data_IF_028963625450
#
_entry.id   IF_028963625450
#
_cell.length_a   1.000
_cell.length_b   1.000
_cell.length_c   1.000
_cell.angle_alpha   90.00
_cell.angle_beta   90.00
_cell.angle_gamma   90.00
#
_symmetry.space_group_name_H-M   'P 1'
#
loop_
_entity.id
_entity.type
_entity.pdbx_description
1 polymer ?
#
# COMPACT_ATOMS: atom_id res chain seq x y z
N UNK A 1 10.63 -20.51 2.35
CA UNK A 1 9.64 -19.66 1.96
C UNK A 1 9.21 -18.42 1.63
N UNK A 2 9.28 -17.87 0.56
CA UNK A 2 9.72 -16.44 0.07
C UNK A 2 8.12 -16.05 0.47
N UNK A 3 8.44 -14.56 1.64
CA UNK A 3 7.07 -14.14 1.36
C UNK A 3 6.84 -12.78 0.73
N UNK A 4 5.35 -12.91 -0.27
CA UNK A 4 4.89 -12.18 -1.29
C UNK A 4 4.33 -10.52 -0.59
N UNK A 5 5.32 -9.52 -0.46
CA UNK A 5 4.77 -8.22 0.00
C UNK A 5 4.69 -7.10 -1.30
N UNK A 6 3.39 -6.64 -0.80
CA UNK A 6 3.08 -5.27 -1.68
C UNK A 6 3.05 -4.17 -0.92
N UNK A 7 3.91 -2.95 -1.70
CA UNK A 7 3.67 -2.07 -1.39
C UNK A 7 2.96 -1.21 -1.91
N UNK A 8 1.54 -0.43 -0.99
CA UNK A 8 0.86 0.17 -1.56
C UNK A 8 1.08 1.49 -0.92
N UNK A 9 0.55 2.67 -2.18
CA UNK A 9 1.45 3.56 -1.63
C UNK A 9 0.66 4.88 -2.80
N UNK A 10 0.00 6.04 -1.92
CA UNK A 10 -0.09 7.51 -2.42
C UNK A 10 0.26 7.59 -3.48
N UNK A 11 1.22 8.38 -3.40
CA UNK A 11 2.50 8.79 -4.47
C UNK A 11 1.74 10.26 -4.93
N UNK A 12 1.24 10.93 -4.19
CA UNK A 12 1.04 11.88 -4.59
C UNK A 12 1.46 13.58 -4.21
N UNK A 13 2.16 13.00 -3.23
CA UNK A 13 3.66 14.13 -2.41
C UNK A 13 4.41 14.40 -3.10
N UNK A 14 5.05 13.52 -3.19
CA UNK A 14 6.08 13.16 -3.81
C UNK A 14 6.08 13.97 -5.73
N UNK A 15 4.76 14.14 -6.37
CA UNK A 15 4.32 14.92 -7.52
C UNK A 15 4.10 16.30 -7.43
N UNK A 16 3.66 16.71 -5.85
CA UNK A 16 3.15 18.04 -5.79
C UNK A 16 3.96 19.01 -4.71
N UNK A 17 5.19 18.41 -3.72
CA UNK A 17 5.75 18.65 -3.15
C UNK A 17 7.44 18.47 -3.44
N UNK A 18 8.21 19.45 -4.49
CA UNK A 18 9.54 19.80 -4.57
C UNK A 18 10.51 19.10 -3.00
N UNK A 19 10.03 19.41 -2.36
CA UNK A 19 10.88 18.95 -0.90
C UNK A 19 11.15 17.20 -0.78
N UNK A 20 9.29 16.96 -0.82
CA UNK A 20 9.45 15.69 -0.65
C UNK A 20 9.66 14.86 -1.52
N UNK A 21 9.81 15.42 -2.79
CA UNK A 21 10.27 14.87 -4.13
C UNK A 21 11.72 14.72 -4.58
N UNK A 22 12.71 15.46 -3.41
CA UNK A 22 13.98 15.33 -3.31
C UNK A 22 14.02 14.48 -2.43
N UNK A 23 13.73 14.15 -1.16
CA UNK A 23 14.00 13.42 -0.46
C UNK A 23 13.86 11.73 -0.26
N UNK A 24 12.61 11.27 -1.72
CA UNK A 24 12.09 10.57 -2.19
C UNK A 24 11.95 10.09 -3.54
N UNK A 25 12.80 10.33 -4.17
CA UNK A 25 13.27 10.58 -5.84
C UNK A 25 12.06 9.82 -6.61
N UNK A 26 12.77 8.51 -5.79
CA UNK A 26 12.03 7.32 -6.31
C UNK A 26 10.46 6.75 -5.68
N UNK A 27 9.67 8.00 -4.96
CA UNK A 27 9.10 7.71 -4.23
C UNK A 27 8.91 6.73 -2.55
N UNK A 28 8.27 7.24 -1.60
CA UNK A 28 8.32 6.63 -0.13
C UNK A 28 8.36 5.07 -0.51
N UNK A 29 7.48 4.28 -1.48
CA UNK A 29 7.54 2.81 -2.15
C UNK A 29 8.65 2.77 -2.97
N UNK A 30 9.22 3.06 -3.58
CA UNK A 30 11.05 2.86 -3.60
C UNK A 30 11.98 2.79 -2.74
N UNK A 31 11.84 3.61 -1.92
CA UNK A 31 12.42 3.18 -0.33
C UNK A 31 11.95 2.48 0.42
N UNK A 32 11.06 1.93 0.65
CA UNK A 32 10.72 0.61 1.52
C UNK A 32 11.09 -0.20 0.27
N UNK A 33 11.08 -0.50 -0.85
CA UNK A 33 11.51 -1.67 -1.73
C UNK A 33 13.03 -1.55 -1.20
N UNK A 34 13.31 -0.20 -1.47
CA UNK A 34 15.35 -0.84 -0.91
C UNK A 34 15.26 -1.51 0.25
N UNK A 35 14.66 -0.88 1.33
CA UNK A 35 15.23 -1.67 2.97
C UNK A 35 14.99 -2.95 2.37
N UNK A 36 14.43 -3.99 1.97
CA UNK A 36 14.00 -5.38 1.52
C UNK A 36 15.49 -5.50 0.46
N UNK A 37 16.50 -4.89 -0.21
CA UNK A 37 17.25 -5.14 -1.01
C UNK A 37 18.07 -6.25 -0.69
N UNK A 38 18.33 -7.63 -1.08
CA UNK A 38 19.42 -8.80 -0.80
C UNK A 38 18.51 -9.55 0.03
N UNK A 39 17.50 -9.50 0.64
CA UNK A 39 17.15 -9.96 1.62
C UNK A 39 16.31 -11.07 0.54
N UNK A 40 16.52 -12.62 0.73
CA UNK A 40 16.01 -13.49 -0.23
C UNK A 40 15.03 -14.18 0.34
N UNK A 41 14.09 -14.17 1.55
CA UNK A 41 13.23 -14.10 1.91
C UNK A 41 11.59 -13.41 1.93
N UNK A 42 12.40 -12.38 1.07
CA UNK A 42 11.17 -11.37 0.60
C UNK A 42 10.96 -11.25 -0.65
N UNK A 43 9.83 -11.35 -1.49
CA UNK A 43 9.67 -10.82 -3.07
C UNK A 43 8.83 -9.61 -2.63
N UNK A 44 9.05 -8.66 -3.02
CA UNK A 44 8.93 -6.82 -3.22
C UNK A 44 8.25 -6.48 -4.33
N UNK A 45 6.73 -6.28 -4.18
CA UNK A 45 6.64 -5.24 -5.33
C UNK A 45 5.63 -3.98 -4.73
N UNK A 46 5.05 -3.50 -5.58
CA UNK A 46 4.58 -1.85 -5.00
C UNK A 46 2.88 -1.48 -6.41
N UNK A 47 2.44 -0.92 -5.55
CA UNK A 47 1.26 -0.94 -6.33
C UNK A 47 0.91 1.27 -5.65
N UNK A 48 0.40 1.76 -6.74
CA UNK A 48 0.33 3.10 -6.46
C UNK A 48 -1.05 3.88 -7.00
N UNK A 49 -1.62 4.53 -6.37
CA UNK A 49 -2.88 4.60 -6.04
C UNK A 49 -3.86 5.34 -7.56
N UNK A 50 -2.69 6.21 -8.41
CA UNK A 50 -3.13 6.91 -9.54
C UNK A 50 -2.57 6.30 -10.67
N UNK A 51 -1.56 5.45 -10.56
CA UNK A 51 -0.63 5.17 -11.84
C UNK A 51 -1.72 3.78 -12.15
N UNK A 52 -1.57 3.08 -11.51
CA UNK A 52 -2.33 1.49 -11.52
C UNK A 52 -3.47 1.29 -11.87
N UNK A 53 -3.84 0.83 -12.37
CA UNK A 53 -5.81 0.28 -12.44
C UNK A 53 -5.79 -0.48 -11.47
N UNK A 54 -7.25 -0.45 -10.99
CA UNK A 54 -7.76 -0.73 -9.12
C UNK A 54 -6.64 -0.16 -8.60
N UNK A 55 -6.33 1.12 -8.37
CA UNK A 55 -5.19 0.99 -7.42
C UNK A 55 -3.90 0.44 -7.43
N UNK A 56 -3.66 -0.86 -8.52
CA UNK A 56 -2.69 -1.62 -8.45
C UNK A 56 -3.62 -2.99 -7.64
N UNK A 57 -4.79 -3.00 -7.02
CA UNK A 57 -4.96 -4.04 -5.97
C UNK A 57 -6.26 -5.00 -6.65
N UNK A 58 -5.85 -5.34 -7.80
CA UNK A 58 -7.20 -6.35 -8.57
C UNK A 58 -6.82 -7.63 -7.49
N UNK A 59 -7.95 -8.24 -7.56
CA UNK A 59 -8.17 -9.34 -7.02
C UNK A 59 -7.10 -10.35 -7.00
N UNK A 60 -6.54 -10.80 -8.46
CA UNK A 60 -5.49 -11.78 -8.39
C UNK A 60 -3.83 -11.09 -7.70
N UNK A 61 -3.78 -9.87 -7.93
CA UNK A 61 -2.64 -9.11 -7.19
C UNK A 61 -2.68 -9.49 -5.59
N UNK A 62 -3.71 -9.29 -4.81
CA UNK A 62 -4.45 -9.65 -3.34
C UNK A 62 -4.22 -11.09 -2.84
N UNK A 63 -4.77 -12.13 -3.89
CA UNK A 63 -4.98 -13.21 -4.01
C UNK A 63 -3.47 -13.78 -3.93
N UNK A 64 -2.60 -13.04 -4.75
CA UNK A 64 -0.89 -13.35 -4.47
C UNK A 64 0.26 -12.57 -3.85
N UNK A 65 -0.81 -11.98 -2.64
CA UNK A 65 0.20 -10.83 -1.47
C UNK A 65 -0.28 -11.87 -0.52
N UNK A 66 0.52 -11.62 0.43
CA UNK A 66 1.00 -12.86 1.53
C UNK A 66 0.98 -11.71 2.74
N UNK A 67 1.67 -10.25 2.70
CA UNK A 67 1.26 -9.09 3.43
C UNK A 67 1.37 -7.72 2.43
N UNK A 68 0.21 -6.82 2.79
CA UNK A 68 0.13 -5.80 2.13
C UNK A 68 0.95 -4.70 2.82
N UNK A 69 1.92 -3.63 2.55
CA UNK A 69 2.05 -2.30 3.00
C UNK A 69 1.36 -1.53 2.77
N UNK A 70 0.93 -0.23 3.79
CA UNK A 70 0.03 0.55 3.76
C UNK A 70 0.01 2.29 3.65
N UNK A 71 0.90 3.11 2.81
CA UNK A 71 1.37 3.92 3.13
C UNK A 71 0.12 4.85 1.81
N UNK A 72 -0.59 6.22 3.00
CA UNK A 72 -0.93 7.05 2.48
C UNK A 72 -1.40 8.27 2.81
N UNK A 73 -2.08 9.54 2.74
CA UNK A 73 -2.03 10.88 3.57
C UNK A 73 -3.47 11.56 3.20
N UNK A 74 -3.12 12.48 2.23
CA UNK A 74 -3.69 13.17 1.72
C UNK A 74 -5.02 12.82 0.38
N UNK A 75 -5.06 11.74 0.05
CA UNK A 75 -6.06 11.32 -0.86
C UNK A 75 -7.15 9.85 -0.68
N UNK A 76 -6.89 9.69 1.13
CA UNK A 76 -7.50 8.42 1.80
C UNK A 76 -9.27 8.35 0.78
N UNK A 77 -9.39 9.42 0.56
CA UNK A 77 -11.09 9.42 0.24
C UNK A 77 -11.12 8.83 -1.45
N UNK A 78 -10.20 8.93 -2.18
CA UNK A 78 -10.09 8.23 -3.70
C UNK A 78 -9.95 6.64 -3.38
N UNK A 79 -9.72 6.27 -2.78
CA UNK A 79 -9.55 5.07 -2.59
C UNK A 79 -10.62 4.21 -2.76
N UNK A 80 -11.35 4.09 -4.18
CA UNK A 80 -12.71 3.15 -4.36
C UNK A 80 -13.13 2.40 -3.45
N UNK A 81 -14.28 2.28 -2.58
CA UNK A 81 -14.69 1.49 -1.92
C UNK A 81 -14.98 -0.12 -1.98
N UNK A 82 -15.45 -0.06 -3.11
CA UNK A 82 -15.01 -1.80 -4.09
C UNK A 82 -13.68 -2.30 -3.43
N UNK A 83 -12.39 -1.51 -3.39
CA UNK A 83 -10.73 -1.91 -3.19
C UNK A 83 -10.87 -2.46 -1.76
N UNK A 84 -11.56 -1.15 -1.04
CA UNK A 84 -11.59 -1.27 0.61
C UNK A 84 -12.29 -2.61 1.16
N UNK A 85 -13.25 -2.82 0.59
CA UNK A 85 -14.20 -4.29 0.88
C UNK A 85 -13.03 -5.43 0.29
N UNK A 86 -12.51 -5.16 -0.72
CA UNK A 86 -11.50 -6.07 -1.14
C UNK A 86 -10.53 -6.53 -0.72
N UNK A 87 -9.85 -5.77 -0.11
CA UNK A 87 -8.66 -5.82 0.95
C UNK A 87 -8.89 -6.84 2.16
N UNK A 88 -10.09 -5.64 2.78
CA UNK A 88 -10.50 -6.07 4.12
C UNK A 88 -10.88 -7.83 4.00
N UNK A 89 -11.82 -8.23 3.41
CA UNK A 89 -11.78 -9.84 3.09
C UNK A 89 -10.61 -10.31 2.81
N UNK A 90 -9.39 -9.96 2.00
CA UNK A 90 -8.18 -10.79 2.08
C UNK A 90 -7.47 -10.52 3.61
N UNK A 91 -7.48 -9.74 4.41
CA UNK A 91 -7.03 -9.59 5.33
C UNK A 91 -7.37 -10.48 6.18
N UNK A 92 -9.20 -10.16 6.58
CA UNK A 92 -9.92 -11.54 7.47
C UNK A 92 -9.51 -13.09 6.57
N UNK A 93 -9.23 -13.32 5.59
CA UNK A 93 -8.88 -14.44 5.22
C UNK A 93 -7.19 -15.13 5.53
N UNK A 94 -6.68 -13.92 6.37
CA UNK A 94 -5.07 -14.51 6.89
C UNK A 94 -3.98 -13.51 5.93
N UNK A 95 -4.41 -12.42 4.53
CA UNK A 95 -3.60 -11.85 4.56
C UNK A 95 -2.56 -10.41 5.59
N UNK A 96 -1.43 -10.36 5.52
CA UNK A 96 -0.95 -9.18 6.67
C UNK A 96 -1.04 -8.14 5.74
N UNK A 97 -1.33 -7.26 7.41
CA UNK A 97 -1.45 -5.85 6.70
C UNK A 97 -1.03 -4.51 7.79
N UNK A 98 0.04 -4.37 6.85
CA UNK A 98 1.22 -3.08 7.94
C UNK A 98 0.69 -1.69 7.28
N UNK A 99 0.58 -1.17 8.54
CA UNK A 99 -0.39 0.64 8.04
C UNK A 99 0.83 1.37 8.48
N UNK A 100 1.47 2.27 7.52
CA UNK A 100 2.28 3.41 8.47
C UNK A 100 1.96 4.68 8.59
N UNK A 101 2.16 4.77 9.66
CA UNK A 101 1.94 6.52 9.71
C UNK A 101 0.52 7.06 9.54
N UNK A 102 0.24 7.84 8.40
CA UNK A 102 -0.79 8.51 8.22
C UNK A 102 -1.96 7.97 7.47
N UNK A 103 -1.14 6.36 7.33
CA UNK A 103 -2.28 5.35 7.48
C UNK A 103 -3.11 4.79 8.24
N UNK A 104 -2.90 5.48 9.32
CA UNK A 104 -3.86 5.12 10.37
C UNK A 104 -5.34 6.04 10.19
N UNK A 105 -5.71 6.87 8.89
CA UNK A 105 -7.22 7.30 8.38
C UNK A 105 -7.30 6.98 7.41
N UNK A 106 -6.46 5.91 6.89
CA UNK A 106 -6.79 4.90 5.67
C UNK A 106 -8.25 4.44 5.69
N UNK A 107 -9.21 4.49 4.63
CA UNK A 107 -10.61 3.61 4.58
C UNK A 107 -10.06 2.37 5.25
N UNK A 108 -8.97 1.73 4.52
CA UNK A 108 -8.97 0.20 5.17
C UNK A 108 -8.74 -0.13 6.43
N UNK A 109 -7.79 0.47 6.66
CA UNK A 109 -7.48 0.45 8.74
C UNK A 109 -8.97 1.08 9.39
N UNK A 110 -9.87 2.24 9.01
CA UNK A 110 -10.75 2.68 9.57
C UNK A 110 -11.69 1.48 9.81
N UNK A 111 -12.09 0.99 8.58
CA UNK A 111 -12.93 -0.27 8.14
C UNK A 111 -12.69 -1.35 8.86
N UNK A 112 -11.10 -1.82 9.31
CA UNK A 112 -10.62 -3.12 10.11
C UNK A 112 -10.88 -2.54 11.86
N UNK A 113 -10.87 -1.03 11.92
CA UNK A 113 -10.88 -1.05 13.16
C UNK A 113 -12.28 -0.63 13.92
N UNK A 114 -13.51 -0.54 13.31
CA UNK A 114 -14.79 -0.05 13.56
C UNK A 114 -14.85 1.55 13.56
N UNK A 115 -13.95 1.94 13.00
CA UNK A 115 -14.38 3.71 13.32
C UNK A 115 -15.02 4.62 12.47
N UNK A 116 -15.91 4.87 12.77
CA UNK A 116 -16.82 5.80 11.17
C UNK A 116 -15.51 6.72 10.63
#
# INVERSE_FOLDING_TARGET
MTIRTLIWHEHRHEKTNKLVAKLYPEGMHGALKNAFKGDKDFVVDHALLDDDAEHGLSQKRLDETDVLLWWGHAAHGDVKDEIVERVAKRVFEGMGLIVLHSGHYSKIFKRLMGTP
#
